data_IF_125990712712
#
_entry.id   IF_125990712712
#
_cell.length_a   1.000
_cell.length_b   1.000
_cell.length_c   1.000
_cell.angle_alpha   90.00
_cell.angle_beta   90.00
_cell.angle_gamma   90.00
#
_symmetry.space_group_name_H-M   'P 1'
#
loop_
_entity.id
_entity.type
_entity.pdbx_description
1 polymer ?
#
# COMPACT_ATOMS: atom_id res chain seq x y z
N UNK A 1 -0.75 15.02 -17.81
CA UNK A 1 -1.19 14.15 -17.63
C UNK A 1 -1.69 13.83 -16.10
N UNK A 2 -2.75 13.04 -16.31
CA UNK A 2 -3.94 12.59 -15.51
C UNK A 2 -3.40 11.42 -13.94
N UNK A 3 -3.31 11.16 -13.30
CA UNK A 3 -2.91 10.58 -12.16
C UNK A 3 -3.95 9.10 -11.50
N UNK A 4 -3.83 8.08 -12.54
CA UNK A 4 -5.02 7.32 -12.00
C UNK A 4 -4.32 6.03 -10.84
N UNK A 5 -5.25 6.60 -9.79
CA UNK A 5 -4.92 5.72 -8.78
C UNK A 5 -6.63 5.17 -7.87
N UNK A 6 -6.71 3.82 -7.12
CA UNK A 6 -7.80 4.03 -6.54
C UNK A 6 -8.49 5.19 -5.39
N UNK A 7 -9.43 4.81 -5.35
CA UNK A 7 -10.16 6.17 -4.68
C UNK A 7 -11.48 5.46 -4.65
N UNK A 8 -11.63 5.25 -3.09
CA UNK A 8 -12.80 4.53 -2.23
C UNK A 8 -13.95 5.64 -3.08
N UNK A 9 -14.77 4.68 -2.70
CA UNK A 9 -16.43 5.63 -3.08
C UNK A 9 -16.55 6.49 -1.55
N UNK A 10 -17.54 8.01 -2.01
CA UNK A 10 -17.35 8.51 -1.00
C UNK A 10 -16.62 9.66 -0.46
N UNK A 11 -15.55 9.69 -0.87
CA UNK A 11 -14.44 9.90 -0.16
C UNK A 11 -13.43 9.51 0.63
N UNK A 12 -14.18 8.27 1.46
CA UNK A 12 -13.42 7.49 2.59
C UNK A 12 -11.81 7.41 2.22
N UNK A 13 -10.78 7.20 3.24
CA UNK A 13 -9.52 7.42 2.85
C UNK A 13 -9.10 6.19 3.53
N UNK A 14 -7.97 5.87 2.46
CA UNK A 14 -6.87 4.58 2.49
C UNK A 14 -5.43 4.99 2.48
N UNK A 15 -4.69 5.05 3.25
CA UNK A 15 -3.40 5.04 3.48
C UNK A 15 -2.47 5.01 1.84
N UNK A 16 -2.82 3.43 1.92
CA UNK A 16 -2.27 2.67 0.68
C UNK A 16 -2.64 3.68 -0.74
N UNK A 17 -3.78 4.24 -1.37
CA UNK A 17 -4.41 4.72 -2.62
C UNK A 17 -3.87 6.25 -1.93
N UNK A 18 -4.04 6.51 -0.83
CA UNK A 18 -3.61 8.14 -0.29
C UNK A 18 -1.96 8.76 -0.81
N UNK A 19 -1.37 7.48 -1.12
CA UNK A 19 0.07 7.84 -0.92
C UNK A 19 0.14 8.14 -2.34
N UNK A 20 -0.25 7.72 -3.48
CA UNK A 20 -0.14 8.55 -4.70
C UNK A 20 -0.02 9.58 -4.64
N UNK A 21 -1.23 10.62 -4.12
CA UNK A 21 -1.11 12.03 -4.47
C UNK A 21 0.26 12.31 -3.79
N UNK A 22 0.44 11.96 -2.88
CA UNK A 22 1.35 12.42 -1.46
C UNK A 22 2.95 11.96 -2.20
N UNK A 23 3.17 10.91 -2.86
CA UNK A 23 4.37 10.39 -3.38
C UNK A 23 4.63 11.51 -4.85
N UNK A 24 3.85 10.89 -5.43
CA UNK A 24 3.79 11.52 -7.22
C UNK A 24 3.64 13.35 -6.77
N UNK A 25 2.99 13.74 -6.20
CA UNK A 25 3.31 15.12 -6.15
C UNK A 25 4.40 15.96 -6.02
N UNK A 26 5.21 14.99 -4.91
CA UNK A 26 6.70 15.09 -4.47
C UNK A 26 7.66 14.88 -5.62
N UNK A 27 7.35 13.50 -6.32
CA UNK A 27 8.45 12.86 -7.52
C UNK A 27 7.90 13.75 -8.37
N UNK A 28 7.07 14.02 -9.46
CA UNK A 28 7.08 14.47 -10.35
C UNK A 28 6.06 16.02 -10.49
N UNK A 29 6.52 17.38 -9.72
CA UNK A 29 5.79 18.30 -9.79
C UNK A 29 5.64 19.01 -10.91
N UNK A 30 4.47 19.69 -11.19
CA UNK A 30 4.36 19.91 -12.24
C UNK A 30 3.65 19.43 -13.58
N UNK A 31 4.34 17.92 -13.46
CA UNK A 31 3.99 16.33 -14.83
C UNK A 31 2.69 16.42 -14.80
N UNK A 32 1.98 16.10 -13.19
CA UNK A 32 0.81 15.43 -13.36
C UNK A 32 -0.31 16.60 -13.37
N UNK A 33 -0.80 17.47 -14.22
CA UNK A 33 -1.47 18.75 -14.99
C UNK A 33 -3.20 18.15 -14.70
N UNK A 34 -3.74 16.93 -14.76
CA UNK A 34 -4.77 16.16 -15.00
C UNK A 34 -5.17 16.49 -15.99
N UNK A 35 -4.54 16.54 -16.97
CA UNK A 35 -4.53 16.54 -18.17
C UNK A 35 -5.53 14.80 -18.89
N UNK A 36 -6.96 14.58 -18.85
CA UNK A 36 -7.23 13.51 -19.06
C UNK A 36 -6.44 12.34 -20.24
N UNK A 37 -6.07 13.06 -21.26
CA UNK A 37 -5.44 12.60 -22.24
C UNK A 37 -4.28 11.28 -22.29
N UNK A 38 -3.67 11.73 -21.43
CA UNK A 38 -2.66 10.97 -20.62
C UNK A 38 -3.01 10.11 -19.44
N UNK A 39 -2.39 9.33 -18.78
CA UNK A 39 -2.37 8.57 -17.98
C UNK A 39 -1.13 8.45 -17.25
N UNK A 40 -0.88 8.90 -16.05
CA UNK A 40 0.19 8.20 -15.23
C UNK A 40 -0.48 7.37 -13.79
N UNK A 41 -0.67 5.80 -14.48
CA UNK A 41 -0.81 4.82 -13.54
C UNK A 41 0.28 4.36 -12.45
N UNK A 42 -0.25 4.93 -11.80
CA UNK A 42 0.25 4.82 -9.79
C UNK A 42 0.33 3.85 -9.24
N UNK A 43 0.87 3.84 -7.81
CA UNK A 43 0.79 2.54 -7.05
C UNK A 43 -0.53 1.91 -6.80
N UNK A 44 -0.39 0.54 -6.81
CA UNK A 44 -1.41 0.03 -5.69
C UNK A 44 -1.77 -1.78 -7.38
N UNK A 45 -2.85 -1.92 -7.39
CA UNK A 45 -3.44 -2.72 -7.95
C UNK A 45 -4.09 -2.96 -8.39
N UNK A 46 -3.49 -2.36 -10.07
CA UNK A 46 -4.34 -1.49 -11.27
C UNK A 46 -4.52 -2.08 -12.07
N UNK A 47 -3.44 -2.85 -12.47
CA UNK A 47 -3.60 -3.90 -13.94
C UNK A 47 -4.56 -5.20 -13.62
N UNK A 48 -5.61 -4.35 -14.39
CA UNK A 48 -6.93 -5.65 -14.14
C UNK A 48 -7.57 -4.90 -15.77
N UNK A 49 -8.29 -5.45 -15.69
CA UNK A 49 -9.25 -5.18 -16.87
C UNK A 49 -10.43 -4.03 -16.51
N UNK A 50 -10.40 -3.41 -15.51
CA UNK A 50 -10.96 -1.87 -15.09
C UNK A 50 -9.70 -1.07 -15.52
N UNK A 51 -8.50 -1.23 -16.06
CA UNK A 51 -7.77 0.07 -16.17
C UNK A 51 -7.91 0.71 -17.60
N UNK A 52 -8.46 -0.03 -18.64
CA UNK A 52 -8.82 0.62 -19.74
C UNK A 52 -9.97 1.85 -19.83
N UNK A 53 -10.97 1.52 -19.14
CA UNK A 53 -11.83 1.69 -18.58
C UNK A 53 -11.82 3.40 -17.73
N UNK A 54 -10.87 3.16 -16.67
CA UNK A 54 -10.61 4.13 -15.75
C UNK A 54 -9.89 5.06 -16.26
N UNK A 55 -9.09 4.74 -17.76
CA UNK A 55 -8.36 5.58 -17.98
C UNK A 55 -8.81 5.48 -19.75
N UNK A 56 -9.99 5.75 -19.87
CA UNK A 56 -11.03 5.81 -21.39
C UNK A 56 -9.94 6.86 -22.24
N UNK A 57 -10.00 7.93 -21.58
CA UNK A 57 -10.01 9.16 -22.29
C UNK A 57 -7.98 8.98 -22.54
N UNK A 58 -7.38 8.35 -22.01
CA UNK A 58 -5.89 8.60 -21.84
C UNK A 58 -5.90 8.05 -23.63
N UNK A 59 -4.64 8.02 -24.61
CA UNK A 59 -4.44 7.93 -25.64
C UNK A 59 -2.86 7.14 -25.24
N UNK A 60 -2.01 7.49 -24.23
CA UNK A 60 -0.77 6.90 -24.04
C UNK A 60 -1.43 6.86 -22.61
N UNK A 61 -0.55 5.80 -21.78
CA UNK A 61 -0.28 4.94 -20.11
C UNK A 61 1.10 5.15 -19.92
N UNK A 62 1.79 6.04 -19.02
CA UNK A 62 2.87 5.52 -18.12
C UNK A 62 2.18 4.36 -16.40
N UNK A 63 3.08 3.30 -16.89
CA UNK A 63 2.29 2.45 -16.06
C UNK A 63 3.90 2.39 -14.90
N UNK A 64 4.12 3.14 -13.73
CA UNK A 64 4.98 3.01 -12.80
C UNK A 64 4.87 1.85 -11.49
N UNK A 65 5.47 0.66 -11.28
CA UNK A 65 5.69 0.53 -9.83
C UNK A 65 4.45 -0.31 -9.19
N UNK A 66 3.13 -0.79 -10.44
CA UNK A 66 2.05 -0.71 -9.77
C UNK A 66 1.49 -2.54 -9.94
N UNK A 67 0.34 -2.80 -9.31
CA UNK A 67 0.73 -4.61 -9.98
C UNK A 67 -1.34 -5.03 -10.19
N UNK A 68 -0.48 -6.54 -10.79
CA UNK A 68 -1.61 -7.23 -11.10
C UNK A 68 -2.52 -7.50 -9.89
N UNK A 69 -4.26 -7.17 -10.15
CA UNK A 69 -4.78 -8.30 -9.34
C UNK A 69 -6.00 -7.22 -9.14
N UNK A 70 -7.63 -7.84 -8.69
CA UNK A 70 -8.47 -7.87 -8.55
C UNK A 70 -9.31 -7.81 -10.23
N UNK A 71 -10.41 -8.04 -10.42
CA UNK A 71 -11.05 -8.34 -11.95
C UNK A 71 -10.82 -9.61 -12.56
N UNK A 72 -11.76 -9.99 -13.53
CA UNK A 72 -11.61 -11.13 -14.17
C UNK A 72 -10.08 -11.50 -15.21
N UNK A 73 -9.03 -10.68 -15.29
CA UNK A 73 -8.00 -10.70 -16.13
C UNK A 73 -7.27 -9.07 -15.79
N UNK A 74 -5.87 -9.76 -16.89
CA UNK A 74 -5.23 -8.23 -16.94
C UNK A 74 -5.71 -7.55 -18.47
N UNK A 75 -5.06 -6.09 -18.42
CA UNK A 75 -5.47 -5.52 -19.31
C UNK A 75 -4.38 -5.92 -20.77
N UNK A 76 -5.10 -5.58 -21.83
CA UNK A 76 -4.03 -6.09 -23.08
C UNK A 76 -2.82 -4.99 -23.29
N UNK A 77 -1.63 -5.11 -23.13
CA UNK A 77 -0.34 -4.24 -22.94
C UNK A 77 -0.21 -4.18 -24.68
N UNK A 78 -0.95 -2.77 -25.38
CA UNK A 78 -0.44 -2.55 -26.48
C UNK A 78 0.37 -0.90 -26.23
N UNK A 79 0.35 -0.62 -27.70
CA UNK A 79 1.02 0.64 -28.18
C UNK A 79 0.66 1.98 -27.29
N UNK A 80 -0.06 2.13 -26.56
CA UNK A 80 -0.80 3.48 -25.60
C UNK A 80 -0.10 2.74 -24.60
N UNK A 81 0.38 1.58 -23.77
CA UNK A 81 0.84 1.90 -22.60
C UNK A 81 2.57 1.46 -22.77
N UNK A 82 3.25 2.78 -22.04
CA UNK A 82 4.46 2.11 -21.62
C UNK A 82 4.76 2.00 -20.12
N UNK A 83 5.45 0.67 -19.94
CA UNK A 83 5.91 -0.03 -18.95
C UNK A 83 6.91 0.53 -18.77
N UNK A 84 7.73 1.19 -17.54
CA UNK A 84 8.62 1.89 -16.95
C UNK A 84 9.39 0.25 -16.14
N UNK A 85 8.16 0.11 -15.11
CA UNK A 85 8.42 -1.06 -14.14
C UNK A 85 7.10 -1.52 -13.99
N UNK A 86 7.04 -2.48 -12.62
CA UNK A 86 5.92 -3.04 -12.19
C UNK A 86 6.45 -3.59 -10.81
N UNK A 87 5.25 -3.85 -10.13
CA UNK A 87 5.64 -3.95 -8.47
C UNK A 87 6.49 -5.42 -8.13
N UNK A 88 6.29 -6.75 -8.96
CA UNK A 88 7.05 -7.37 -8.88
C UNK A 88 6.92 -8.75 -9.94
N UNK A 89 7.95 -9.91 -9.69
CA UNK A 89 7.33 -11.08 -10.51
C UNK A 89 6.08 -11.75 -11.05
N UNK A 90 5.28 -11.72 -10.31
CA UNK A 90 4.22 -12.51 -10.52
C UNK A 90 3.18 -11.35 -11.51
N UNK A 91 3.66 -10.01 -11.19
CA UNK A 91 2.74 -9.05 -12.09
C UNK A 91 3.26 -9.04 -13.64
N UNK A 92 5.05 -9.00 -13.86
CA UNK A 92 5.49 -9.55 -15.16
C UNK A 92 4.93 -11.03 -15.57
N UNK A 93 4.58 -11.75 -15.15
CA UNK A 93 4.91 -13.21 -15.61
C UNK A 93 2.96 -12.76 -15.64
N UNK A 94 2.02 -12.55 -15.21
CA UNK A 94 0.74 -12.61 -15.27
C UNK A 94 0.82 -11.74 -16.72
N UNK A 95 1.85 -10.76 -17.09
CA UNK A 95 1.52 -9.79 -18.43
C UNK A 95 2.03 -10.66 -19.33
N UNK A 96 3.13 -11.42 -19.30
CA UNK A 96 3.74 -11.91 -20.54
C UNK A 96 5.36 -11.40 -20.31
N UNK A 97 5.42 -9.98 -19.49
CA UNK A 97 6.35 -8.99 -19.83
C UNK A 97 8.06 -9.76 -19.45
N UNK A 98 8.52 -8.77 -19.97
CA UNK A 98 10.45 -9.17 -19.57
C UNK A 98 10.72 -9.29 -18.10
N UNK A 99 11.42 -10.30 -17.03
CA UNK A 99 11.74 -10.26 -16.04
C UNK A 99 12.24 -9.13 -15.65
N UNK A 100 12.82 -8.02 -15.88
CA UNK A 100 13.59 -7.10 -15.74
C UNK A 100 12.87 -5.53 -15.55
N UNK A 101 11.50 -6.02 -15.75
CA UNK A 101 10.23 -4.55 -15.43
C UNK A 101 9.66 -4.79 -14.30
N UNK A 102 10.49 -6.41 -13.97
CA UNK A 102 10.05 -6.82 -12.36
C UNK A 102 10.86 -6.08 -10.76
N UNK A 103 10.12 -4.98 -10.48
CA UNK A 103 11.22 -4.16 -9.62
C UNK A 103 10.88 -4.05 -8.05
N UNK A 104 10.27 -3.05 -8.07
CA UNK A 104 9.17 -2.99 -6.30
C UNK A 104 7.76 -2.58 -6.51
N UNK A 105 7.00 -2.38 -5.17
CA UNK A 105 5.99 -1.36 -5.29
C UNK A 105 6.69 -0.18 -5.02
N UNK A 106 6.30 1.32 -5.79
CA UNK A 106 6.76 2.04 -6.11
C UNK A 106 6.08 3.28 -4.56
N UNK A 107 6.02 3.03 -3.44
CA UNK A 107 5.85 3.07 -2.50
C UNK A 107 7.14 3.30 -1.39
N UNK A 108 8.17 2.35 -2.03
CA UNK A 108 9.64 2.04 -1.56
C UNK A 108 10.04 3.31 -1.84
N UNK A 109 10.09 4.59 -2.97
CA UNK A 109 10.40 5.44 -2.97
C UNK A 109 10.32 6.68 -2.27
N UNK A 110 9.32 6.58 -0.99
CA UNK A 110 8.96 7.19 0.45
C UNK A 110 10.20 7.37 0.62
N UNK A 111 11.13 5.90 0.82
CA UNK A 111 13.18 6.49 1.35
C UNK A 111 13.75 7.87 1.45
N UNK A 112 13.17 8.12 -0.30
CA UNK A 112 13.68 9.12 -0.38
C UNK A 112 13.38 10.53 -0.13
N UNK A 113 12.11 10.66 0.03
CA UNK A 113 11.00 11.59 0.85
C UNK A 113 11.23 11.81 2.26
N UNK A 114 11.97 11.47 2.95
CA UNK A 114 11.41 11.12 4.28
C UNK A 114 13.27 11.09 5.03
N UNK A 115 13.54 11.25 6.41
CA UNK A 115 14.72 11.37 6.76
C UNK A 115 15.13 10.10 7.48
N UNK A 116 15.39 8.97 7.53
CA UNK A 116 16.10 7.86 7.47
C UNK A 116 16.52 7.93 9.04
N UNK A 117 17.37 9.00 9.48
CA UNK A 117 18.08 9.10 10.12
C UNK A 117 17.21 10.31 11.41
N UNK A 118 16.29 10.72 11.51
CA UNK A 118 15.67 11.61 12.48
C UNK A 118 15.20 10.50 13.68
N UNK A 119 15.66 11.23 14.33
CA UNK A 119 15.16 10.26 16.06
C UNK A 119 13.73 10.54 16.27
N UNK A 120 13.30 11.49 15.81
CA UNK A 120 11.64 11.56 16.03
C UNK A 120 10.72 10.90 15.79
N UNK A 121 11.08 10.20 14.06
CA UNK A 121 10.39 9.11 13.13
C UNK A 121 11.03 7.45 14.40
N UNK A 122 12.03 7.45 13.93
CA UNK A 122 12.55 6.11 14.87
C UNK A 122 12.43 6.28 16.84
N UNK A 123 11.80 6.77 17.17
CA UNK A 123 11.20 7.25 18.38
C UNK A 123 11.09 5.71 19.65
N UNK A 124 10.40 4.84 18.86
CA UNK A 124 10.44 3.32 19.39
C UNK A 124 9.25 3.61 20.49
N UNK A 125 7.97 4.24 19.94
CA UNK A 125 7.39 4.56 21.10
C UNK A 125 6.41 3.51 21.57
N UNK A 126 6.29 2.46 20.46
CA UNK A 126 5.48 1.37 20.78
C UNK A 126 5.86 -0.09 20.32
N UNK A 127 6.28 -1.14 21.31
CA UNK A 127 7.01 -2.27 20.78
C UNK A 127 6.44 -2.49 19.32
N UNK A 128 4.99 -3.16 19.50
CA UNK A 128 4.60 -3.69 18.71
C UNK A 128 3.22 -2.37 18.32
N UNK A 129 2.76 -2.44 17.07
CA UNK A 129 2.12 -1.29 16.67
C UNK A 129 0.91 -2.61 15.61
N UNK A 130 -0.43 -2.10 15.42
CA UNK A 130 -1.34 -3.41 14.52
C UNK A 130 -1.64 -2.05 13.58
N UNK A 131 -2.27 -2.14 12.23
CA UNK A 131 -2.41 -1.19 11.34
C UNK A 131 -3.68 -2.84 10.82
N UNK A 132 -4.77 -2.44 10.72
CA UNK A 132 -6.12 -2.94 9.95
C UNK A 132 -6.14 -2.95 8.98
N UNK A 133 -6.85 -3.64 7.92
CA UNK A 133 -7.43 -2.94 6.65
C UNK A 133 -8.07 -1.77 7.04
N UNK A 134 -8.67 -0.88 6.03
CA UNK A 134 -9.20 0.51 6.02
C UNK A 134 -11.01 -0.06 6.55
N UNK A 135 -11.38 -0.78 6.14
CA UNK A 135 -12.70 -1.94 6.20
C UNK A 135 -12.92 -2.15 7.76
N UNK A 136 -11.67 -2.32 8.27
CA UNK A 136 -11.74 -2.79 9.58
C UNK A 136 -11.20 -1.73 10.60
N UNK A 137 -11.05 -0.65 10.29
CA UNK A 137 -10.29 0.30 10.86
C UNK A 137 -11.14 1.27 11.79
N UNK A 138 -11.00 1.27 12.74
CA UNK A 138 -12.08 1.46 14.05
C UNK A 138 -11.65 1.83 15.42
N UNK A 139 -12.96 1.96 16.21
CA UNK A 139 -12.79 1.66 17.90
C UNK A 139 -12.93 0.46 18.36
N UNK A 140 -13.27 -0.65 17.35
CA UNK A 140 -13.01 -1.51 17.90
C UNK A 140 -11.51 -2.64 17.93
N UNK A 141 -10.97 -2.12 17.03
CA UNK A 141 -9.10 -2.17 16.64
C UNK A 141 -8.29 -1.44 17.60
N UNK A 142 -9.37 -0.31 17.95
CA UNK A 142 -8.28 0.89 18.37
C UNK A 142 -8.55 0.61 20.16
N UNK A 143 -9.19 0.14 20.90
CA UNK A 143 -9.28 -0.69 21.89
C UNK A 143 -9.10 -1.84 22.25
N UNK A 144 -9.04 -2.70 21.15
CA UNK A 144 -7.87 -4.06 21.05
C UNK A 144 -6.64 -4.12 21.85
N UNK A 145 -6.15 -3.14 20.74
CA UNK A 145 -4.63 -2.84 20.53
C UNK A 145 -4.04 -1.78 22.11
N UNK A 146 -5.29 -0.79 22.37
CA UNK A 146 -4.61 0.06 24.26
C UNK A 146 -5.00 -0.99 24.80
N UNK A 147 -5.73 -2.19 24.77
CA UNK A 147 -5.81 -2.96 26.41
C UNK A 147 -4.91 -4.22 26.24
N UNK A 148 -4.35 -3.95 25.24
CA UNK A 148 -2.68 -4.89 25.74
C UNK A 148 -1.55 -4.00 25.66
N UNK A 149 -1.16 -2.82 25.49
CA UNK A 149 -0.78 -1.59 24.77
C UNK A 149 0.24 -1.48 24.11
N UNK A 150 -0.65 -2.01 22.83
CA UNK A 150 0.31 -2.02 21.48
C UNK A 150 -0.01 -0.79 20.91
N UNK A 151 0.52 0.20 19.96
CA UNK A 151 0.07 1.01 19.29
C UNK A 151 -0.73 0.59 18.13
N UNK A 152 -1.87 1.66 17.75
CA UNK A 152 -3.08 1.20 16.58
C UNK A 152 -2.32 2.11 15.71
N UNK A 153 -2.53 1.85 14.32
CA UNK A 153 -2.29 2.73 13.30
C UNK A 153 -3.74 2.96 12.61
N UNK A 154 -4.72 3.82 12.31
CA UNK A 154 -5.09 3.80 11.42
C UNK A 154 -5.24 3.90 9.92
N UNK A 155 -5.36 3.27 9.40
CA UNK A 155 -4.96 3.34 7.78
C UNK A 155 -5.92 4.56 6.97
N UNK A 156 -7.00 5.14 7.97
CA UNK A 156 -7.72 6.82 7.35
C UNK A 156 -7.19 7.93 8.06
N UNK A 157 -6.07 7.53 9.03
CA UNK A 157 -5.25 9.04 8.82
C UNK A 157 -4.25 9.74 7.81
N UNK A 158 -4.19 10.86 7.62
CA UNK A 158 -2.94 11.13 6.63
C UNK A 158 -1.91 10.74 6.51
N UNK A 159 -1.62 10.97 5.48
CA UNK A 159 -0.07 9.93 5.17
C UNK A 159 0.92 10.11 6.00
N UNK A 160 1.39 11.64 6.49
CA UNK A 160 2.41 11.81 6.99
C UNK A 160 2.02 11.48 8.38
N UNK A 161 0.86 11.82 9.38
CA UNK A 161 0.44 10.33 10.75
C UNK A 161 0.88 9.07 10.55
N UNK A 162 0.03 8.34 9.48
CA UNK A 162 0.68 6.80 9.28
C UNK A 162 2.43 6.56 9.03
N UNK A 163 2.93 7.06 8.28
CA UNK A 163 4.20 7.31 7.94
C UNK A 163 5.01 7.29 9.79
N UNK A 164 4.53 8.58 10.14
CA UNK A 164 5.21 8.60 11.40
C UNK A 164 4.94 7.53 11.99
N UNK A 165 3.79 7.27 12.77
CA UNK A 165 3.50 6.06 13.49
C UNK A 165 3.68 4.89 13.13
N UNK A 166 4.60 4.55 11.75
CA UNK A 166 4.80 3.06 11.51
C UNK A 166 6.34 3.17 11.85
N UNK A 167 7.05 4.96 11.73
CA UNK A 167 8.45 4.72 12.14
C UNK A 167 8.37 4.90 13.37
N UNK A 168 7.56 5.23 14.35
CA UNK A 168 7.85 4.93 15.80
C UNK A 168 7.41 3.75 16.54
N UNK A 169 7.22 2.67 15.43
CA UNK A 169 7.18 1.74 15.66
C UNK A 169 8.29 0.27 15.50
N UNK A 170 8.49 -0.78 16.38
CA UNK A 170 9.79 -0.95 16.38
C UNK A 170 8.85 -2.83 15.49
N UNK A 171 8.30 -2.93 15.41
CA UNK A 171 7.48 -4.16 14.79
C UNK A 171 6.22 -3.90 14.35
N UNK A 172 5.37 -3.72 13.12
CA UNK A 172 4.39 -3.30 12.58
C UNK A 172 3.50 -4.66 12.48
N UNK A 173 2.40 -4.74 12.72
CA UNK A 173 1.29 -6.14 12.34
C UNK A 173 0.85 -5.45 11.06
N UNK A 174 0.77 -5.67 10.08
CA UNK A 174 -0.05 -5.13 9.07
C UNK A 174 -0.85 -6.26 8.57
N UNK A 175 -2.37 -5.86 8.43
CA UNK A 175 -3.25 -6.12 7.30
C UNK A 175 -3.21 -5.29 6.14
N UNK A 176 -3.31 -4.08 6.18
CA UNK A 176 -2.97 -3.43 4.98
C UNK A 176 -1.72 -3.15 4.05
N UNK A 177 -1.79 -3.52 2.99
CA UNK A 177 -0.47 -3.76 2.52
C UNK A 177 0.87 -2.98 2.31
N UNK A 178 0.21 -1.66 2.31
CA UNK A 178 1.20 -0.48 2.26
C UNK A 178 1.75 -0.06 3.56
N UNK A 179 1.54 -0.89 4.66
CA UNK A 179 1.77 -0.89 5.94
C UNK A 179 3.01 -1.38 6.07
N UNK A 180 3.44 -3.01 5.44
CA UNK A 180 4.06 -2.99 5.35
C UNK A 180 5.41 -2.89 4.46
N UNK A 181 4.85 -2.67 3.35
CA UNK A 181 6.07 -1.96 2.18
C UNK A 181 6.37 -0.70 2.87
N UNK A 182 5.82 0.62 3.75
CA UNK A 182 5.87 1.48 4.30
C UNK A 182 7.32 1.35 5.85
N UNK A 183 6.67 0.17 6.12
CA UNK A 183 7.43 -0.24 7.41
C UNK A 183 9.00 -0.57 6.85
N UNK A 184 8.87 -1.83 5.48
CA UNK A 184 10.04 -2.14 5.24
C UNK A 184 10.86 -1.20 4.64
N UNK A 185 10.40 0.03 4.14
CA UNK A 185 11.15 0.84 4.01
C UNK A 185 11.48 2.30 4.61
N UNK A 186 10.79 2.22 5.96
CA UNK A 186 11.42 2.87 7.21
C UNK A 186 12.38 1.95 7.73
N UNK A 187 12.53 0.96 7.34
CA UNK A 187 13.56 -0.10 8.34
C UNK A 187 13.19 -0.66 9.86
N UNK A 188 11.75 -0.44 9.04
CA UNK A 188 10.79 -1.33 10.54
C UNK A 188 10.17 -2.43 10.20
N UNK A 189 10.50 -4.05 10.98
CA UNK A 189 10.76 -5.08 10.82
C UNK A 189 8.66 -5.29 10.59
N UNK A 190 8.57 -5.67 10.12
CA UNK A 190 6.61 -6.40 10.29
C UNK A 190 6.18 -7.88 10.21
N UNK A 191 4.89 -7.82 10.14
CA UNK A 191 4.35 -9.16 10.59
C UNK A 191 2.91 -9.08 9.45
N UNK A 192 2.80 -9.88 8.23
CA UNK A 192 1.72 -9.91 8.08
C UNK A 192 0.32 -10.51 8.49
N UNK A 193 -1.41 -10.01 8.60
CA UNK A 193 -1.79 -10.32 9.20
C UNK A 193 -3.03 -10.35 8.91
N UNK A 194 -3.69 -11.58 8.59
CA UNK A 194 -4.83 -11.46 7.59
C UNK A 194 -5.83 -12.07 8.63
N UNK A 195 -7.24 -11.05 8.78
CA UNK A 195 -8.25 -11.08 9.16
C UNK A 195 -9.39 -12.03 8.45
N UNK A 196 -9.20 -12.17 6.96
CA UNK A 196 -10.38 -12.64 5.68
C UNK A 196 -9.48 -13.08 5.09
N UNK A 197 -9.78 -14.08 4.44
CA UNK A 197 -9.35 -15.00 2.99
C UNK A 197 -9.65 -13.93 1.63
N UNK A 198 -11.08 -13.21 1.83
CA UNK A 198 -11.09 -12.01 0.70
C UNK A 198 -9.58 -11.17 0.55
N UNK A 199 -8.35 -11.00 1.38
CA UNK A 199 -7.20 -10.17 1.34
C UNK A 199 -6.54 -11.02 0.08
N UNK A 200 -6.42 -10.02 -1.49
CA UNK A 200 -5.78 -10.84 -2.20
C UNK A 200 -4.25 -11.28 -2.10
N UNK A 201 -3.92 -12.67 -1.86
CA UNK A 201 -2.52 -13.39 -1.59
C UNK A 201 -1.65 -12.41 -2.34
N UNK A 202 -1.98 -12.93 -3.66
CA UNK A 202 -1.16 -12.45 -4.75
C UNK A 202 -0.42 -11.26 -4.57
N UNK A 203 -0.93 -9.91 -4.45
CA UNK A 203 -0.69 -8.47 -4.46
C UNK A 203 0.42 -8.53 -3.68
N UNK A 204 0.44 -9.57 -2.19
CA UNK A 204 1.19 -9.57 -1.32
C UNK A 204 2.38 -10.72 -1.72
N UNK A 205 2.27 -11.96 -2.19
CA UNK A 205 3.29 -12.80 -2.39
C UNK A 205 4.28 -11.56 -3.50
N UNK A 206 3.87 -11.08 -4.59
CA UNK A 206 4.25 -10.11 -5.63
C UNK A 206 5.14 -9.35 -5.27
N UNK A 207 4.60 -8.40 -4.32
CA UNK A 207 5.61 -7.69 -3.61
C UNK A 207 6.90 -8.44 -2.88
N UNK A 208 6.29 -9.24 -1.88
CA UNK A 208 7.29 -10.15 -0.96
C UNK A 208 8.55 -10.59 -2.00
N UNK A 209 7.96 -11.31 -3.39
CA UNK A 209 9.14 -12.06 -4.27
C UNK A 209 10.20 -10.83 -4.73
N UNK A 210 9.72 -9.67 -4.73
CA UNK A 210 10.22 -8.37 -5.67
C UNK A 210 10.95 -7.86 -3.69
N UNK A 211 10.91 -7.91 -3.30
CA UNK A 211 11.90 -7.78 -2.01
C UNK A 211 12.90 -8.72 -1.45
N UNK A 212 12.58 -10.04 -1.73
CA UNK A 212 13.05 -11.32 -1.24
C UNK A 212 12.91 -11.93 0.07
N UNK A 213 11.24 -11.86 0.39
CA UNK A 213 11.25 -12.11 1.36
C UNK A 213 9.54 -13.72 1.03
N UNK A 214 9.41 -14.42 2.07
CA UNK A 214 8.12 -15.52 1.93
C UNK A 214 7.03 -14.19 2.83
N UNK A 215 6.29 -14.30 1.80
CA UNK A 215 5.01 -14.10 2.47
C UNK A 215 4.03 -15.33 3.10
N UNK A 216 4.14 -14.95 4.26
CA UNK A 216 3.63 -16.06 5.84
C UNK A 216 2.65 -15.56 6.17
N UNK A 217 1.12 -15.66 5.99
CA UNK A 217 0.28 -14.29 6.83
C UNK A 217 -0.20 -15.27 8.18
N UNK A 218 -0.04 -14.34 9.12
CA UNK A 218 -0.90 -15.02 10.09
C UNK A 218 -2.12 -14.62 10.48
N UNK A 219 -3.27 -15.43 10.70
CA UNK A 219 -5.04 -15.56 10.53
C UNK A 219 -5.02 -15.24 12.18
N UNK A 220 -5.87 -13.99 11.97
CA UNK A 220 -6.66 -13.23 13.44
C UNK A 220 -8.21 -13.53 13.04
N UNK A 221 -8.80 -12.83 14.27
CA UNK A 221 -10.14 -12.79 13.72
C UNK A 221 -10.41 -11.33 13.78
N UNK A 222 -11.70 -11.22 12.80
CA UNK A 222 -12.39 -10.34 12.57
C UNK A 222 -12.70 -9.30 13.76
N UNK A 223 -12.35 -8.02 14.10
CA UNK A 223 -13.37 -6.84 15.13
C UNK A 223 -13.39 -5.98 14.01
N UNK A 224 -15.00 -5.30 14.65
CA UNK A 224 -15.81 -4.81 14.12
C UNK A 224 -16.21 -3.67 15.55
N UNK A 225 -16.57 -2.55 14.69
CA UNK A 225 -16.67 -1.35 15.64
C UNK A 225 -17.93 -1.59 16.41
N UNK A 226 -18.37 -1.40 17.53
CA UNK A 226 -19.41 -1.44 18.38
C UNK A 226 -20.79 -1.27 17.67
N UNK A 227 -21.98 -1.16 18.18
CA UNK A 227 -23.14 -1.10 17.68
C UNK A 227 -23.47 0.23 18.60
N UNK A 228 -23.68 1.27 18.64
CA UNK A 228 -23.95 2.11 19.44
C UNK A 228 -25.53 2.25 18.95
N UNK A 229 -26.18 1.39 18.95
CA UNK A 229 -28.01 1.61 18.99
C UNK A 229 -28.22 0.98 20.60
N UNK A 230 -29.20 1.34 21.64
CA UNK A 230 -29.14 1.56 22.89
C UNK A 230 -30.73 1.16 22.93
N UNK A 231 -30.47 -0.55 23.25
CA UNK A 231 -31.80 -1.15 23.35
C UNK A 231 -32.32 -2.09 24.27
N UNK A 232 -32.87 -2.82 25.10
CA UNK A 232 -33.16 -3.79 26.25
C UNK A 232 -32.32 -4.90 26.22
N UNK A 233 -31.42 -5.25 25.08
CA UNK A 233 -30.21 -6.04 24.98
C UNK A 233 -28.76 -5.48 24.99
N UNK A 234 -28.82 -4.20 25.06
CA UNK A 234 -27.56 -3.31 25.73
C UNK A 234 -26.30 -4.41 26.37
N UNK A 235 -26.88 -4.15 27.89
CA UNK A 235 -26.07 -4.87 28.52
C UNK A 235 -25.63 -6.36 27.97
N UNK A 236 -26.19 -7.33 27.61
CA UNK A 236 -25.39 -8.06 27.16
C UNK A 236 -24.56 -8.12 25.92
N UNK A 237 -25.06 -7.25 25.01
CA UNK A 237 -24.09 -6.56 23.62
C UNK A 237 -23.19 -6.24 24.63
N UNK A 238 -22.90 -5.34 25.21
CA UNK A 238 -21.79 -4.93 25.87
C UNK A 238 -20.50 -6.21 26.88
N UNK A 239 -21.38 -7.01 27.04
CA UNK A 239 -20.46 -7.99 27.95
C UNK A 239 -20.25 -8.93 26.54
N UNK A 240 -20.57 -9.42 25.26
CA UNK A 240 -20.51 -9.88 24.41
C UNK A 240 -19.32 -9.34 23.73
N UNK A 241 -19.55 -7.80 23.53
CA UNK A 241 -18.29 -7.23 22.70
C UNK A 241 -16.95 -7.05 23.86
N UNK A 242 -17.29 -6.77 25.10
CA UNK A 242 -16.01 -6.87 26.15
C UNK A 242 -15.32 -8.50 25.75
N UNK A 243 -15.56 -9.43 25.98
CA UNK A 243 -15.15 -10.42 25.72
C UNK A 243 -14.54 -10.93 24.04
N UNK A 244 -15.51 -10.52 23.14
CA UNK A 244 -14.83 -10.45 21.28
C UNK A 244 -13.93 -9.26 21.93
N UNK A 245 -13.54 -8.26 22.36
CA UNK A 245 -12.29 -7.22 22.51
C UNK A 245 -10.93 -7.95 23.37
N UNK A 246 -11.87 -8.76 24.46
CA UNK A 246 -10.70 -9.61 24.89
C UNK A 246 -9.59 -10.73 24.19
N UNK A 247 -10.76 -11.43 23.58
CA UNK A 247 -10.76 -12.91 22.99
C UNK A 247 -9.22 -12.46 21.68
N UNK A 248 -9.87 -10.88 20.90
CA UNK A 248 -8.58 -10.48 20.00
C UNK A 248 -7.71 -10.01 20.55
N UNK A 249 -7.50 -9.25 21.47
CA UNK A 249 -6.52 -8.95 22.25
C UNK A 249 -5.39 -10.12 22.74
N UNK A 250 -6.13 -11.29 23.40
CA UNK A 250 -5.15 -12.35 23.58
C UNK A 250 -5.20 -12.51 22.40
N UNK A 251 -5.23 -13.16 20.96
CA UNK A 251 -5.04 -13.96 19.90
C UNK A 251 -3.70 -12.79 19.43
N UNK A 252 -3.91 -11.28 18.93
CA UNK A 252 -2.95 -10.28 18.46
C UNK A 252 -2.05 -10.37 19.23
N UNK A 253 -1.42 -10.89 20.72
CA UNK A 253 -0.67 -10.69 21.55
C UNK A 253 0.41 -11.80 21.21
N UNK A 254 -0.96 -13.09 20.99
CA UNK A 254 0.04 -13.95 21.21
C UNK A 254 0.50 -14.05 19.50
N UNK A 255 0.33 -13.92 18.54
CA UNK A 255 0.54 -13.02 17.55
C UNK A 255 1.62 -12.70 17.49
N UNK A 256 1.57 -11.52 17.73
CA UNK A 256 2.91 -10.74 18.28
C UNK A 256 4.38 -11.61 18.70
N UNK A 257 4.44 -12.32 19.59
CA UNK A 257 5.04 -12.83 20.66
C UNK A 257 5.76 -14.02 19.72
N UNK A 258 5.23 -14.87 18.64
CA UNK A 258 5.22 -15.95 18.30
C UNK A 258 5.48 -15.84 16.76
N UNK A 259 5.09 -14.61 16.11
CA UNK A 259 5.53 -14.18 14.57
C UNK A 259 7.47 -14.19 14.55
N UNK A 260 7.81 -14.12 13.79
CA UNK A 260 9.11 -13.87 13.29
C UNK A 260 9.09 -12.62 12.19
N UNK A 261 9.24 -11.23 12.82
CA UNK A 261 9.40 -10.07 12.04
C UNK A 261 9.55 -10.56 11.12
N UNK A 262 9.62 -9.62 9.68
CA UNK A 262 10.21 -9.24 8.81
C UNK A 262 10.87 -8.62 8.26
N UNK A 263 11.51 -8.53 7.84
CA UNK A 263 12.48 -7.44 7.08
C UNK A 263 13.05 -7.31 6.18
N UNK A 264 13.46 -7.12 4.67
CA UNK A 264 14.16 -7.54 3.61
C UNK A 264 15.62 -6.91 3.72
N UNK A 265 16.63 -7.70 3.10
CA UNK A 265 17.57 -6.99 3.40
C UNK A 265 18.18 -5.58 2.86
N UNK A 266 19.22 -4.57 3.48
CA UNK A 266 19.46 -3.42 3.45
C UNK A 266 20.07 -3.43 2.13
N UNK A 267 20.54 -4.01 1.40
CA UNK A 267 21.43 -3.96 0.11
C UNK A 267 20.32 -4.27 -0.97
N UNK A 268 19.30 -5.28 -0.59
CA UNK A 268 18.23 -5.29 -1.69
C UNK A 268 17.34 -4.04 -1.77
N UNK A 269 16.70 -3.66 -0.57
CA UNK A 269 15.59 -2.49 -1.02
C UNK A 269 16.38 -1.47 -0.83
N UNK A 270 17.84 -0.96 -0.65
CA UNK A 270 18.72 -0.01 -1.61
C UNK A 270 18.82 0.02 -3.24
N UNK A 271 19.29 -1.12 -3.60
CA UNK A 271 19.02 -1.45 -4.82
C UNK A 271 17.95 -1.25 -5.91
N UNK A 272 16.88 -2.32 -5.02
CA UNK A 272 15.89 -1.95 -5.98
C UNK A 272 15.23 -0.27 -5.78
N UNK A 273 15.28 0.56 -4.48
CA UNK A 273 15.00 2.35 -4.70
C UNK A 273 15.91 2.64 -5.92
N UNK A 274 16.98 2.50 -5.67
CA UNK A 274 17.53 3.31 -7.06
C UNK A 274 17.26 2.60 -8.18
N UNK A 275 16.97 1.41 -8.57
CA UNK A 275 15.87 0.97 -10.11
C UNK A 275 15.20 1.80 -10.39
N UNK A 276 14.30 2.05 -8.82
CA UNK A 276 12.93 2.71 -8.86
C UNK A 276 13.25 4.30 -9.83
N UNK A 277 14.48 4.84 -9.12
CA UNK A 277 15.23 6.29 -9.31
C UNK A 277 15.00 6.21 -10.87
N UNK A 278 16.04 5.28 -11.23
CA UNK A 278 16.52 5.15 -12.65
C UNK A 278 15.23 5.40 -13.53
N UNK A 279 14.03 3.89 -13.31
CA UNK A 279 13.09 4.06 -14.09
C UNK A 279 12.35 5.08 -13.99
N UNK A 280 12.22 6.05 -12.82
CA UNK A 280 11.81 7.68 -12.86
C UNK A 280 12.23 8.95 -13.79
N UNK A 281 13.51 8.35 -13.59
CA UNK A 281 14.21 9.50 -14.70
C UNK A 281 13.96 9.02 -15.98
N UNK A 282 14.06 7.77 -16.44
CA UNK A 282 13.84 7.56 -17.79
C UNK A 282 12.33 8.13 -17.88
N UNK A 283 11.26 7.99 -16.95
CA UNK A 283 9.81 8.23 -17.46
C UNK A 283 9.73 9.77 -17.47
N UNK A 284 11.13 10.65 -16.64
CA UNK A 284 10.91 11.86 -16.44
C UNK A 284 11.44 12.43 -17.89
N UNK A 285 12.67 12.36 -18.35
CA UNK A 285 13.09 12.26 -19.76
C UNK A 285 12.34 11.41 -20.81
N UNK A 286 11.52 11.13 -21.20
CA UNK A 286 10.74 10.76 -22.11
C UNK A 286 9.64 11.77 -21.86
N UNK A 287 9.05 12.47 -20.78
CA UNK A 287 8.56 13.29 -20.70
C UNK A 287 8.90 14.58 -21.09
N UNK A 288 10.16 15.09 -21.41
CA UNK A 288 10.53 16.20 -21.52
C UNK A 288 11.16 16.29 -22.69
N UNK A 289 10.70 15.20 -23.60
CA UNK A 289 11.21 14.54 -25.14
C UNK A 289 9.88 14.88 -25.94
N UNK A 290 9.08 15.15 -24.79
CA UNK A 290 7.36 15.15 -25.64
C UNK A 290 6.82 13.37 -26.12
N UNK A 291 7.31 12.41 -25.22
CA UNK A 291 7.18 11.06 -25.59
C UNK A 291 5.07 10.97 -25.52
N UNK A 292 4.79 11.88 -24.53
CA UNK A 292 3.94 12.06 -23.86
C UNK A 292 2.70 13.81 -24.23
N UNK A 293 3.18 14.50 -25.39
CA UNK A 293 2.69 15.79 -25.68
C UNK A 293 1.73 14.86 -26.75
N UNK A 294 0.62 15.32 -26.55
CA UNK A 294 -0.64 15.12 -27.75
C UNK A 294 -0.71 16.33 -28.69
N UNK A 295 -0.03 16.01 -30.07
CA UNK A 295 -0.07 16.68 -30.87
C UNK A 295 -1.74 16.74 -31.12
N UNK A 296 -2.24 18.10 -30.91
CA UNK A 296 -3.87 18.42 -31.25
C UNK A 296 -3.36 19.24 -32.33
N UNK A 297 -3.90 18.34 -33.67
CA UNK A 297 -4.31 18.80 -34.94
C UNK A 297 -4.58 20.10 -34.54
N UNK A 298 -4.28 21.60 -35.32
CA UNK A 298 -5.21 22.79 -35.10
C UNK A 298 -6.34 22.77 -35.73
N UNK A 299 -7.27 23.15 -35.22
CA UNK A 299 -8.71 23.30 -35.83
C UNK A 299 -8.97 23.44 -37.12
#
# INVERSE_FOLDING_TARGET
MKLCYYKLPDGAQNFGDNLNPWLWERLLPGVLDDDPTTAFVGIGTLLNSNLPNRTREAYKRAVFATGVGYGKGVPVVDDSYKIYCLRGPLSTQALGLPDHLAVTDGAVLLRRLVNLSDRNLHRNLYKFAFMPHYELAGEGWKSVCESIGFGYIDPRWSTEAVITAIGQTEVVLAEAMHGAIVADALRVPWVPVVTSRTILSFKWQDWCASVGVNYEPMQTQRVFDPRHQTDLLTPLRTVRHWLRIRSAASRLKQLALRSRPILSLDNRIERLTVQLEERLQQFKDDVAAGYFAIYRPDP
#
